data_IF_118146491776
#
_entry.id   IF_118146491776
#
_cell.length_a   1.000
_cell.length_b   1.000
_cell.length_c   1.000
_cell.angle_alpha   90.00
_cell.angle_beta   90.00
_cell.angle_gamma   90.00
#
_symmetry.space_group_name_H-M   'P 1'
#
loop_
_entity.id
_entity.type
_entity.pdbx_description
1 polymer ?
#
# COMPACT_ATOMS: atom_id res chain seq x y z
N UNK A 1 -17.42 5.08 -21.92
CA UNK A 1 -16.53 6.11 -21.27
C UNK A 1 -17.32 5.53 -19.76
N UNK A 2 -16.73 5.27 -18.64
CA UNK A 2 -16.78 4.92 -17.48
C UNK A 2 -16.97 5.95 -16.89
N UNK A 3 -18.03 6.42 -16.25
CA UNK A 3 -18.17 7.55 -15.88
C UNK A 3 -17.70 7.79 -14.27
N UNK A 4 -16.96 8.73 -13.86
CA UNK A 4 -15.96 9.38 -12.54
C UNK A 4 -17.24 9.58 -11.82
N UNK A 5 -17.44 8.49 -11.24
CA UNK A 5 -18.51 8.23 -9.87
C UNK A 5 -18.17 9.24 -9.05
N UNK A 6 -18.53 10.36 -8.29
CA UNK A 6 -18.03 11.18 -7.15
C UNK A 6 -18.93 11.32 -5.99
N UNK A 7 -17.96 10.90 -4.55
CA UNK A 7 -18.67 10.60 -3.32
C UNK A 7 -18.21 11.74 -2.65
N UNK A 8 -18.54 11.61 -1.19
CA UNK A 8 -18.51 12.65 -0.47
C UNK A 8 -17.90 12.11 0.66
N UNK A 9 -16.81 12.77 1.77
CA UNK A 9 -16.21 12.55 2.50
C UNK A 9 -16.72 13.70 4.08
N UNK A 10 -17.37 13.20 4.90
CA UNK A 10 -17.98 13.77 6.16
C UNK A 10 -16.95 14.08 7.32
N UNK A 11 -16.52 14.72 8.10
CA UNK A 11 -15.72 15.21 8.76
C UNK A 11 -15.97 16.00 9.57
N UNK A 12 -15.71 15.74 11.25
CA UNK A 12 -15.82 16.61 12.40
C UNK A 12 -14.52 17.14 12.44
N UNK A 13 -13.98 18.56 12.32
CA UNK A 13 -13.08 18.86 13.82
C UNK A 13 -12.90 19.62 14.29
N UNK A 14 -12.39 19.40 15.68
CA UNK A 14 -12.33 20.84 16.51
C UNK A 14 -11.42 22.15 16.47
N UNK A 15 -12.30 23.20 16.80
CA UNK A 15 -11.43 24.54 16.56
C UNK A 15 -10.15 24.63 16.28
N UNK A 16 -9.37 23.94 17.54
CA UNK A 16 -7.90 23.79 17.28
C UNK A 16 -7.46 23.25 15.81
N UNK A 17 -7.94 22.07 15.65
CA UNK A 17 -7.42 21.19 14.38
C UNK A 17 -7.54 22.20 13.54
N UNK A 18 -9.28 22.75 13.15
CA UNK A 18 -9.25 23.39 11.83
C UNK A 18 -8.07 24.80 11.68
N UNK A 19 -8.09 25.03 12.93
CA UNK A 19 -6.82 26.24 12.92
C UNK A 19 -5.47 25.92 12.48
N UNK A 20 -5.46 25.22 13.40
CA UNK A 20 -4.05 24.76 12.70
C UNK A 20 -3.41 23.97 11.54
N UNK A 21 -4.45 23.34 10.93
CA UNK A 21 -4.44 22.90 9.35
C UNK A 21 -5.15 23.83 8.53
N UNK A 22 -5.42 25.20 8.85
CA UNK A 22 -5.52 26.03 8.26
C UNK A 22 -4.31 26.59 8.03
N UNK A 23 -3.71 26.90 8.92
CA UNK A 23 -2.06 27.37 8.80
C UNK A 23 -1.09 26.82 8.52
N UNK A 24 -1.00 25.39 8.08
CA UNK A 24 -0.18 24.51 7.73
C UNK A 24 -0.66 24.25 5.95
N UNK A 25 -1.75 24.37 6.01
CA UNK A 25 -2.47 24.82 4.21
C UNK A 25 -1.89 25.87 3.71
N UNK A 26 -1.75 26.67 4.61
CA UNK A 26 -1.20 28.20 4.10
C UNK A 26 0.43 27.93 4.01
N UNK A 27 0.97 27.54 4.62
CA UNK A 27 2.31 27.45 5.24
C UNK A 27 2.95 26.71 3.37
N UNK A 28 1.83 25.33 3.07
CA UNK A 28 2.19 24.35 2.22
C UNK A 28 1.80 25.13 0.78
N UNK A 29 1.24 26.46 0.68
CA UNK A 29 0.86 26.98 -0.65
C UNK A 29 -0.08 26.18 -1.26
N UNK A 30 -1.25 25.84 -0.04
CA UNK A 30 -2.55 24.61 -0.67
C UNK A 30 -3.37 26.20 -1.31
N UNK A 31 -4.43 26.09 -2.24
CA UNK A 31 -5.42 26.82 -2.55
C UNK A 31 -6.42 26.63 -1.30
N UNK A 32 -6.94 26.04 -0.76
CA UNK A 32 -8.12 25.25 0.20
C UNK A 32 -7.37 24.74 1.28
N UNK A 33 -8.21 24.46 2.82
CA UNK A 33 -7.90 23.14 3.61
C UNK A 33 -8.53 21.70 2.94
N UNK A 34 -9.64 22.04 2.29
CA UNK A 34 -9.84 21.06 0.99
C UNK A 34 -8.73 19.85 0.96
N UNK A 35 -8.27 21.39 -0.14
CA UNK A 35 -7.61 20.80 -0.79
C UNK A 35 -5.77 20.03 -0.25
N UNK A 36 -5.88 20.38 0.99
CA UNK A 36 -4.52 20.38 1.44
C UNK A 36 -4.79 18.94 2.38
N UNK A 37 -6.16 18.59 2.81
CA UNK A 37 -6.61 17.54 3.44
C UNK A 37 -6.39 16.17 2.69
N UNK A 38 -6.99 16.65 1.27
CA UNK A 38 -7.05 15.60 0.44
C UNK A 38 -5.89 14.92 0.25
N UNK A 39 -5.07 16.33 -0.77
CA UNK A 39 -3.58 15.96 -1.02
C UNK A 39 -2.95 14.70 0.13
N UNK A 40 -2.84 15.39 0.97
CA UNK A 40 -1.85 15.22 2.35
C UNK A 40 -2.47 13.33 2.29
N UNK A 41 -3.60 13.37 2.56
CA UNK A 41 -4.03 12.08 2.91
C UNK A 41 -4.00 10.85 1.80
N UNK A 42 -4.39 11.25 0.44
CA UNK A 42 -3.72 10.62 -0.65
C UNK A 42 -2.62 10.05 -0.43
N UNK A 43 -1.52 11.42 0.18
CA UNK A 43 -0.03 10.90 -0.02
C UNK A 43 0.29 9.47 1.00
N UNK A 44 -0.14 9.84 1.78
CA UNK A 44 -0.45 9.18 3.00
C UNK A 44 -1.22 7.70 2.45
N UNK A 45 -2.05 7.69 2.44
CA UNK A 45 -2.61 6.22 1.59
C UNK A 45 -1.72 5.81 0.99
N UNK A 46 -1.05 6.35 -0.28
CA UNK A 46 -0.22 5.47 -0.85
C UNK A 46 0.88 5.06 -0.48
N UNK A 47 1.60 5.78 0.54
CA UNK A 47 2.69 5.10 1.22
C UNK A 47 2.32 3.75 2.19
N UNK A 48 1.10 3.95 2.76
CA UNK A 48 0.43 2.63 3.52
C UNK A 48 -0.05 1.69 2.46
N UNK A 49 -0.27 1.90 1.53
CA UNK A 49 -0.44 1.18 0.29
C UNK A 49 1.06 0.14 0.06
N UNK A 50 1.65 0.98 -0.52
CA UNK A 50 2.99 0.84 -0.61
C UNK A 50 4.04 -0.04 0.14
N UNK A 51 3.75 0.45 1.20
CA UNK A 51 4.73 -0.33 2.36
C UNK A 51 4.42 -1.61 2.52
N UNK A 52 2.65 -1.68 2.70
CA UNK A 52 1.97 -2.70 2.98
C UNK A 52 2.00 -3.63 1.96
N UNK A 53 2.32 -3.59 0.79
CA UNK A 53 2.18 -4.16 -0.82
C UNK A 53 3.52 -5.07 -0.81
N UNK A 54 5.00 -4.42 -0.62
CA UNK A 54 6.21 -4.23 -0.50
C UNK A 54 6.53 -6.04 0.18
N UNK A 55 6.47 -6.58 -0.81
CA UNK A 55 6.56 -8.25 -0.38
C UNK A 55 8.51 -8.29 -0.45
N UNK A 56 9.04 -7.20 -0.85
CA UNK A 56 10.66 -7.40 -0.49
C UNK A 56 10.94 -5.86 -0.10
N UNK A 57 10.96 -5.96 1.22
CA UNK A 57 10.91 -4.90 1.87
C UNK A 57 12.31 -4.57 2.21
N UNK A 58 13.56 -5.20 2.50
CA UNK A 58 14.43 -5.34 2.92
C UNK A 58 15.68 -5.53 1.88
N UNK A 59 16.87 -5.48 1.84
CA UNK A 59 18.20 -5.63 0.90
C UNK A 59 18.23 -7.34 1.39
N UNK A 60 17.96 -7.81 2.28
CA UNK A 60 18.10 -9.44 3.02
C UNK A 60 17.29 -9.65 2.09
N UNK A 61 15.87 -9.46 2.33
CA UNK A 61 14.80 -10.34 1.55
C UNK A 61 15.34 -10.58 -0.10
N UNK A 62 15.69 -9.44 -0.89
CA UNK A 62 16.11 -9.30 -1.96
C UNK A 62 17.13 -10.21 -2.13
N UNK A 63 17.80 -10.08 -1.45
CA UNK A 63 19.17 -11.20 -1.89
C UNK A 63 18.69 -13.08 -1.62
N UNK A 64 18.15 -13.15 -0.69
CA UNK A 64 17.15 -14.55 0.02
C UNK A 64 15.68 -14.60 -1.75
N UNK A 65 15.97 -13.76 -2.32
CA UNK A 65 14.28 -13.81 -3.36
C UNK A 65 14.81 -14.58 -4.79
N UNK A 66 16.67 -13.62 -4.76
CA UNK A 66 17.76 -13.62 -5.75
C UNK A 66 18.08 -14.65 -5.76
N UNK A 67 18.84 -15.34 -4.49
CA UNK A 67 18.96 -16.47 -4.47
C UNK A 67 18.21 -17.97 -5.15
N UNK A 68 16.83 -17.67 -4.46
CA UNK A 68 15.95 -19.13 -5.01
C UNK A 68 15.29 -18.35 -6.33
N UNK A 69 15.56 -17.60 -6.63
CA UNK A 69 15.13 -18.19 -7.60
C UNK A 69 15.97 -17.90 -8.91
N UNK A 70 17.15 -17.49 -8.91
CA UNK A 70 18.29 -17.67 -9.84
C UNK A 70 18.98 -18.97 -9.63
N UNK A 71 19.33 -19.88 -8.43
CA UNK A 71 20.00 -20.85 -7.95
C UNK A 71 19.12 -21.96 -8.08
N UNK A 72 17.91 -21.94 -7.72
CA UNK A 72 16.78 -22.85 -7.84
C UNK A 72 16.40 -23.62 -6.82
N UNK A 73 15.77 -23.97 -6.43
CA UNK A 73 15.96 -24.85 -4.56
C UNK A 73 14.75 -25.75 -4.95
N UNK A 74 15.40 -27.13 -4.78
CA UNK A 74 14.68 -28.57 -4.81
C UNK A 74 13.34 -28.44 -4.01
N UNK A 75 11.74 -29.42 -4.58
CA UNK A 75 11.29 -29.14 -3.95
C UNK A 75 10.76 -30.10 -2.85
N UNK A 76 11.07 -29.79 -0.96
CA UNK A 76 10.95 -30.41 -0.58
C UNK A 76 9.37 -31.77 -0.39
N UNK A 77 9.96 -32.14 0.61
CA UNK A 77 9.23 -33.70 0.73
C UNK A 77 7.80 -33.53 -0.02
N UNK A 78 7.19 -32.37 1.27
CA UNK A 78 5.26 -32.03 1.39
C UNK A 78 5.01 -31.69 0.21
N UNK A 79 5.96 -30.74 -0.62
CA UNK A 79 5.38 -30.31 -2.09
C UNK A 79 5.50 -31.52 -2.90
N UNK A 80 6.10 -32.44 -2.87
CA UNK A 80 6.68 -33.61 -4.25
C UNK A 80 5.40 -34.36 -3.47
N UNK A 81 4.78 -34.79 -2.08
CA UNK A 81 3.50 -35.04 -1.46
C UNK A 81 2.22 -34.51 -2.28
N UNK A 82 2.31 -33.33 -2.14
CA UNK A 82 0.94 -32.61 -2.78
C UNK A 82 0.52 -32.59 -4.03
N UNK A 83 1.94 -32.80 -5.13
CA UNK A 83 1.91 -32.95 -6.08
C UNK A 83 1.50 -34.28 -6.73
N UNK A 84 1.79 -35.07 -5.65
CA UNK A 84 1.09 -36.39 -6.14
C UNK A 84 -0.29 -36.85 -5.72
N UNK A 85 -0.51 -35.90 -4.89
CA UNK A 85 -1.95 -36.31 -4.65
C UNK A 85 -2.95 -35.25 -5.55
N UNK A 86 -2.69 -34.29 -5.78
CA UNK A 86 -2.77 -33.39 -6.90
C UNK A 86 -3.17 -34.32 -8.12
N UNK A 87 -2.47 -35.05 -8.66
CA UNK A 87 -1.90 -36.15 -9.95
C UNK A 87 -3.31 -37.28 -9.82
N UNK A 88 -3.31 -37.71 -8.65
CA UNK A 88 -4.18 -38.83 -8.28
C UNK A 88 -5.75 -38.41 -8.70
N UNK A 89 -6.00 -36.78 -8.19
CA UNK A 89 -7.26 -36.68 -8.42
C UNK A 89 -7.91 -35.87 -9.74
N UNK A 90 -6.75 -36.08 -10.93
CA UNK A 90 -6.75 -35.48 -12.41
C UNK A 90 -6.82 -37.44 -13.11
#
# INVERSE_FOLDING_TARGET
MKSIEMTRFDARLTKEQKEFFEYASRLGGFRSLTEFIIKSVQSKAEQLVEEHNKIIASNRDREIFFDFVFKGVKPNKELKSALKEYNKLL
#
